data_IF_217797342240
#
_entry.id   IF_217797342240
#
_cell.length_a   1.000
_cell.length_b   1.000
_cell.length_c   1.000
_cell.angle_alpha   90.00
_cell.angle_beta   90.00
_cell.angle_gamma   90.00
#
_symmetry.space_group_name_H-M   'P 1'
#
loop_
_entity.id
_entity.type
_entity.pdbx_description
1 polymer ?
#
# COMPACT_ATOMS: atom_id res chain seq x y z
N UNK A 1 12.46 -21.62 -45.99
CA UNK A 1 13.82 -21.47 -45.46
C UNK A 1 14.28 -19.95 -45.10
N UNK A 2 14.65 -19.06 -43.52
CA UNK A 2 14.94 -19.93 -42.55
C UNK A 2 14.51 -18.80 -41.51
N UNK A 3 13.95 -19.75 -40.31
CA UNK A 3 13.60 -18.92 -38.80
C UNK A 3 15.05 -17.99 -38.53
N UNK A 4 15.32 -17.51 -37.55
CA UNK A 4 15.79 -17.38 -36.13
C UNK A 4 15.56 -15.85 -35.94
N UNK A 5 15.18 -15.65 -34.60
CA UNK A 5 15.46 -16.27 -32.82
C UNK A 5 15.38 -15.18 -32.14
N UNK A 6 14.76 -15.53 -31.09
CA UNK A 6 14.48 -14.35 -29.74
C UNK A 6 15.53 -14.31 -28.99
N UNK A 7 15.36 -12.51 -28.33
CA UNK A 7 16.24 -12.84 -27.28
C UNK A 7 15.32 -11.39 -26.18
N UNK A 8 14.69 -12.31 -25.37
CA UNK A 8 14.62 -12.26 -23.88
C UNK A 8 14.58 -11.02 -23.39
N UNK A 9 13.58 -10.19 -23.45
CA UNK A 9 13.24 -8.79 -22.38
C UNK A 9 12.76 -9.30 -21.05
N UNK A 10 12.46 -9.93 -20.48
CA UNK A 10 11.87 -10.36 -19.46
C UNK A 10 12.02 -10.67 -18.31
N UNK A 11 13.29 -10.30 -17.65
CA UNK A 11 14.34 -10.18 -16.70
C UNK A 11 14.34 -8.73 -16.10
N UNK A 12 14.26 -7.50 -16.53
CA UNK A 12 14.04 -6.14 -15.74
C UNK A 12 12.94 -5.74 -15.04
N UNK A 13 11.82 -6.92 -15.54
CA UNK A 13 10.21 -6.24 -15.11
C UNK A 13 10.06 -6.94 -13.56
N UNK A 14 10.67 -7.70 -13.54
CA UNK A 14 10.88 -8.49 -12.32
C UNK A 14 11.18 -7.79 -10.80
N UNK A 15 12.28 -6.61 -10.97
CA UNK A 15 12.99 -6.13 -10.08
C UNK A 15 12.24 -4.56 -9.34
N UNK A 16 11.09 -4.21 -10.13
CA UNK A 16 10.54 -2.95 -9.45
C UNK A 16 9.07 -3.11 -8.40
N UNK A 17 9.18 -3.85 -8.33
CA UNK A 17 7.76 -4.48 -7.17
C UNK A 17 8.52 -4.84 -5.77
N UNK A 18 9.95 -4.96 -5.41
CA UNK A 18 9.84 -5.33 -4.26
C UNK A 18 10.62 -4.07 -3.34
N UNK A 19 10.04 -4.06 -2.48
CA UNK A 19 10.56 -3.63 -0.97
C UNK A 19 11.90 -2.70 -0.87
N UNK A 20 11.73 -1.58 -1.03
CA UNK A 20 12.99 -0.59 -0.81
C UNK A 20 12.74 -0.61 0.90
N UNK A 21 13.26 -1.77 1.89
CA UNK A 21 13.69 -1.88 2.77
C UNK A 21 15.46 -1.97 2.75
N UNK A 22 16.14 -1.11 3.11
CA UNK A 22 17.39 -1.66 3.55
C UNK A 22 17.62 -2.35 5.37
N UNK A 23 18.04 -3.80 5.28
CA UNK A 23 17.98 -4.36 6.79
C UNK A 23 19.45 -3.63 7.41
N UNK A 24 19.53 -2.64 8.04
CA UNK A 24 20.63 -2.72 8.67
C UNK A 24 21.03 -3.47 9.83
N UNK A 25 22.20 -4.37 9.49
CA UNK A 25 22.92 -5.32 10.43
C UNK A 25 24.20 -4.90 11.42
N UNK A 26 23.75 -4.54 13.17
CA UNK A 26 24.05 -4.33 13.67
C UNK A 26 24.52 -5.28 14.11
N UNK A 27 25.90 -5.85 14.46
CA UNK A 27 26.64 -7.31 15.87
C UNK A 27 26.15 -6.41 17.02
N UNK A 28 26.35 -7.31 18.07
CA UNK A 28 26.24 -6.70 19.72
C UNK A 28 27.35 -7.94 19.62
N UNK A 29 28.45 -7.77 20.77
CA UNK A 29 29.33 -9.08 21.50
C UNK A 29 28.84 -9.23 22.42
N UNK A 30 28.34 -10.70 23.02
CA UNK A 30 28.36 -11.48 24.48
C UNK A 30 29.02 -10.93 25.52
N UNK A 31 28.33 -11.19 26.50
CA UNK A 31 29.11 -11.22 28.09
C UNK A 31 28.09 -12.57 28.52
N UNK A 32 28.70 -13.32 29.48
CA UNK A 32 28.71 -14.12 30.71
C UNK A 32 28.38 -13.56 31.63
N UNK A 33 27.02 -13.87 32.88
CA UNK A 33 27.69 -14.42 34.01
C UNK A 33 26.50 -15.28 34.51
N UNK A 34 26.71 -16.29 35.56
CA UNK A 34 26.15 -17.22 36.05
C UNK A 34 25.56 -16.90 37.43
N UNK A 35 24.75 -18.26 37.84
CA UNK A 35 24.89 -18.41 39.81
C UNK A 35 23.37 -17.47 40.31
N UNK A 36 22.70 -17.78 41.41
CA UNK A 36 22.88 -19.80 42.05
C UNK A 36 21.48 -18.97 43.01
N UNK A 37 21.20 -20.17 43.32
CA UNK A 37 20.28 -20.72 44.84
C UNK A 37 18.57 -20.46 44.81
N UNK A 38 17.69 -21.27 44.86
CA UNK A 38 17.37 -21.98 45.58
C UNK A 38 16.12 -21.05 46.55
N UNK A 39 15.00 -21.74 47.14
CA UNK A 39 14.19 -22.84 47.28
C UNK A 39 12.55 -22.37 47.58
N UNK A 40 11.94 -23.74 48.39
CA UNK A 40 10.60 -23.36 48.74
C UNK A 40 9.31 -23.70 47.65
N UNK A 41 8.67 -24.80 47.62
CA UNK A 41 8.29 -25.86 47.92
C UNK A 41 7.02 -25.33 48.46
N UNK A 42 5.96 -25.55 47.62
CA UNK A 42 4.69 -25.96 48.37
C UNK A 42 3.52 -26.91 47.50
N UNK A 43 3.46 -27.99 47.67
CA UNK A 43 2.73 -29.16 47.29
C UNK A 43 1.32 -28.45 47.54
N UNK A 44 0.55 -28.39 46.75
CA UNK A 44 -0.81 -28.54 46.67
C UNK A 44 -1.39 -29.80 46.30
N UNK A 45 -1.66 -30.74 46.96
CA UNK A 45 -2.64 -31.68 46.60
C UNK A 45 -4.17 -31.09 45.84
N UNK A 46 -4.41 -31.54 44.89
CA UNK A 46 -6.02 -31.25 44.46
C UNK A 46 -6.43 -32.98 44.13
N UNK A 47 -7.43 -33.13 45.13
CA UNK A 47 -8.06 -33.83 45.39
C UNK A 47 -8.64 -34.87 44.36
N UNK A 48 -9.18 -35.96 44.36
CA UNK A 48 -9.96 -36.86 42.71
C UNK A 48 -11.13 -36.02 43.65
N UNK A 49 -12.36 -36.57 42.19
CA UNK A 49 -13.85 -36.09 41.93
C UNK A 49 -14.14 -36.63 40.92
N UNK A 50 -14.62 -37.76 40.76
CA UNK A 50 -16.31 -38.21 39.79
C UNK A 50 -16.12 -38.09 38.52
N UNK A 51 -16.04 -39.91 37.58
CA UNK A 51 -16.72 -39.65 36.82
C UNK A 51 -17.46 -39.66 36.31
N UNK A 52 -18.05 -38.77 34.84
CA UNK A 52 -19.06 -39.32 34.40
C UNK A 52 -18.20 -39.24 32.62
N UNK A 53 -18.75 -40.89 32.08
CA UNK A 53 -18.42 -40.93 31.05
C UNK A 53 -19.42 -40.41 29.96
N UNK A 54 -19.28 -39.22 29.58
CA UNK A 54 -20.36 -38.88 28.48
C UNK A 54 -19.52 -38.55 27.27
N UNK A 55 -19.75 -40.00 26.40
CA UNK A 55 -19.23 -39.76 25.43
C UNK A 55 -20.02 -39.50 24.28
N UNK A 56 -19.59 -38.23 23.70
CA UNK A 56 -20.04 -37.31 22.60
C UNK A 56 -19.33 -38.28 21.58
N UNK A 57 -19.86 -38.87 20.77
CA UNK A 57 -20.06 -39.26 19.18
C UNK A 57 -19.36 -37.98 18.60
N UNK A 58 -18.25 -37.62 18.59
CA UNK A 58 -17.75 -37.07 17.19
C UNK A 58 -17.73 -37.39 15.88
N UNK A 59 -18.44 -36.70 15.38
CA UNK A 59 -19.14 -36.80 14.20
C UNK A 59 -17.65 -36.12 13.10
N UNK A 60 -16.79 -36.83 12.74
CA UNK A 60 -16.19 -36.13 12.05
C UNK A 60 -16.11 -36.13 10.92
N UNK A 61 -17.30 -35.60 10.10
CA UNK A 61 -18.30 -35.12 8.71
C UNK A 61 -16.79 -34.21 8.08
N UNK A 62 -15.89 -35.04 7.63
CA UNK A 62 -14.94 -34.24 6.32
C UNK A 62 -16.10 -33.46 5.24
N UNK A 63 -16.93 -33.42 5.29
CA UNK A 63 -17.61 -32.38 3.79
C UNK A 63 -16.76 -31.40 3.76
N UNK A 64 -15.69 -31.99 2.31
CA UNK A 64 -15.02 -30.82 1.75
C UNK A 64 -16.09 -30.18 0.83
N UNK A 65 -16.60 -29.06 1.45
CA UNK A 65 -17.84 -28.41 0.84
C UNK A 65 -16.85 -27.91 -0.53
N UNK A 66 -16.40 -28.28 -1.73
CA UNK A 66 -16.28 -27.38 -2.91
C UNK A 66 -17.33 -26.34 -3.18
N UNK A 67 -16.79 -25.23 -3.17
CA UNK A 67 -17.19 -23.94 -3.08
C UNK A 67 -17.58 -23.59 -4.85
N UNK A 68 -18.22 -23.94 -5.54
CA UNK A 68 -17.69 -22.72 -6.95
C UNK A 68 -18.38 -22.20 -6.92
N UNK A 69 -17.71 -20.68 -7.20
CA UNK A 69 -17.94 -19.52 -7.80
C UNK A 69 -18.36 -19.57 -9.00
N UNK A 70 -19.88 -18.96 -9.54
CA UNK A 70 -19.91 -18.90 -10.70
C UNK A 70 -19.48 -17.49 -11.57
N UNK A 71 -19.26 -17.94 -12.37
CA UNK A 71 -18.48 -16.46 -13.47
C UNK A 71 -18.92 -15.20 -13.21
N UNK A 72 -19.90 -15.07 -13.06
CA UNK A 72 -21.15 -13.80 -13.23
C UNK A 72 -20.31 -13.45 -11.54
N UNK A 73 -20.50 -14.26 -10.94
CA UNK A 73 -19.98 -13.67 -9.67
C UNK A 73 -18.45 -12.78 -9.18
N UNK A 74 -17.48 -13.77 -10.26
CA UNK A 74 -16.01 -13.17 -10.41
C UNK A 74 -16.35 -12.30 -11.50
N UNK A 75 -17.23 -11.50 -12.00
CA UNK A 75 -17.32 -10.58 -12.81
C UNK A 75 -17.62 -9.27 -12.11
N UNK A 76 -18.48 -9.43 -11.89
CA UNK A 76 -19.21 -8.56 -10.57
C UNK A 76 -18.22 -8.64 -9.58
N UNK A 77 -17.80 -9.23 -8.47
CA UNK A 77 -16.65 -9.15 -7.95
C UNK A 77 -15.24 -8.04 -8.44
N UNK A 78 -15.17 -8.31 -9.75
CA UNK A 78 -13.77 -7.83 -10.76
C UNK A 78 -14.45 -6.37 -10.69
N UNK A 79 -15.70 -5.48 -11.31
CA UNK A 79 -16.01 -4.59 -11.64
C UNK A 79 -16.27 -3.65 -10.35
N UNK A 80 -16.74 -4.42 -8.87
CA UNK A 80 -17.20 -3.63 -8.03
C UNK A 80 -15.85 -2.74 -7.38
N UNK A 81 -14.70 -4.25 -7.33
CA UNK A 81 -12.98 -3.81 -6.82
C UNK A 81 -12.66 -2.83 -7.85
N UNK A 82 -12.32 -2.82 -9.08
CA UNK A 82 -12.10 -2.17 -10.05
C UNK A 82 -12.68 -0.58 -9.72
N UNK A 83 -13.82 -0.33 -9.26
CA UNK A 83 -14.63 1.02 -9.51
C UNK A 83 -13.41 1.93 -7.82
N UNK A 84 -13.56 1.44 -6.61
CA UNK A 84 -12.87 1.50 -5.92
C UNK A 84 -11.35 1.46 -5.56
N UNK A 85 -11.03 1.01 -7.23
CA UNK A 85 -9.23 1.24 -7.25
C UNK A 85 -8.95 2.62 -8.22
N UNK A 86 -10.23 3.07 -9.29
CA UNK A 86 -9.84 4.02 -9.67
C UNK A 86 -9.55 5.38 -9.52
N UNK A 87 -8.20 6.07 -10.11
CA UNK A 87 -7.74 7.00 -9.57
C UNK A 87 -9.02 8.36 -10.11
N UNK A 88 -10.06 9.09 -9.29
CA UNK A 88 -10.53 9.96 -9.89
C UNK A 88 -9.85 11.08 -11.11
N UNK A 89 -8.72 11.29 -11.00
CA UNK A 89 -7.84 12.40 -12.13
C UNK A 89 -7.76 11.59 -13.39
N UNK A 90 -7.41 10.54 -13.28
CA UNK A 90 -7.14 10.09 -14.86
C UNK A 90 -7.62 8.49 -15.44
N UNK A 91 -8.78 8.07 -14.72
CA UNK A 91 -9.95 7.73 -14.61
C UNK A 91 -9.59 6.28 -14.77
N UNK A 92 -8.40 6.12 -14.04
CA UNK A 92 -7.49 4.77 -14.46
C UNK A 92 -7.18 3.66 -13.29
N UNK A 93 -7.12 2.46 -13.03
CA UNK A 93 -6.41 1.93 -11.71
C UNK A 93 -5.15 2.70 -11.56
N UNK A 94 -5.06 2.82 -9.86
CA UNK A 94 -4.57 3.30 -9.26
C UNK A 94 -2.83 3.12 -9.50
N UNK A 95 -2.09 4.17 -9.98
CA UNK A 95 -0.79 3.64 -9.92
C UNK A 95 -0.29 4.50 -8.56
N UNK A 96 0.67 2.93 -7.52
CA UNK A 96 1.60 3.93 -6.87
C UNK A 96 0.27 4.85 -5.78
N UNK A 97 -0.39 4.26 -5.12
CA UNK A 97 -1.68 4.81 -4.39
C UNK A 97 -1.26 6.15 -3.59
N UNK A 98 -1.20 7.67 -3.54
CA UNK A 98 -1.46 8.41 -2.54
C UNK A 98 -2.71 8.60 -1.48
N UNK A 99 -2.68 8.39 -0.93
CA UNK A 99 -3.65 9.25 0.36
C UNK A 99 -3.57 10.53 0.62
N UNK A 100 -4.74 11.06 0.36
CA UNK A 100 -4.94 12.86 1.02
C UNK A 100 -5.32 13.05 2.26
N UNK A 101 -4.36 13.52 3.00
CA UNK A 101 -5.31 14.18 4.76
C UNK A 101 -5.86 15.44 4.27
N UNK A 102 -6.55 15.77 4.96
CA UNK A 102 -7.42 15.06 6.16
C UNK A 102 -8.75 14.01 5.04
N UNK A 103 -8.47 13.94 4.01
CA UNK A 103 -10.32 13.56 3.48
C UNK A 103 -10.15 11.64 2.96
N UNK A 104 -8.73 10.97 2.84
CA UNK A 104 -8.68 10.34 2.57
C UNK A 104 -8.73 9.24 1.25
N UNK A 105 -9.06 10.14 0.38
CA UNK A 105 -9.35 10.22 -0.93
C UNK A 105 -7.97 9.75 -1.63
N UNK A 106 -7.98 8.66 -2.39
CA UNK A 106 -6.74 8.26 -3.25
C UNK A 106 -6.76 8.79 -4.52
N UNK A 107 -5.36 8.57 -4.90
CA UNK A 107 -4.86 8.90 -6.50
C UNK A 107 -3.47 8.33 -6.35
N UNK A 108 -3.22 8.44 -8.04
CA UNK A 108 -2.16 8.11 -8.24
C UNK A 108 -1.09 9.00 -8.15
N UNK A 109 0.05 8.28 -7.35
CA UNK A 109 1.26 9.63 -7.06
C UNK A 109 1.95 10.85 -8.07
N UNK A 110 1.96 10.09 -9.47
CA UNK A 110 2.52 11.25 -11.15
C UNK A 110 0.95 11.56 -10.84
N UNK A 111 -0.46 11.60 -10.24
CA UNK A 111 -1.52 12.52 -10.26
C UNK A 111 -1.11 13.76 -9.56
N UNK A 112 -0.76 13.26 -8.43
CA UNK A 112 -1.39 14.03 -7.00
C UNK A 112 0.35 14.59 -7.53
N UNK A 113 1.78 14.64 -8.23
CA UNK A 113 2.49 15.23 -8.37
C UNK A 113 2.21 16.58 -9.45
N UNK A 114 1.60 16.12 -10.28
CA UNK A 114 0.73 17.21 -11.18
C UNK A 114 0.16 18.62 -10.13
N UNK A 115 -1.16 17.90 -9.92
CA UNK A 115 -1.32 18.53 -9.22
C UNK A 115 -0.71 19.49 -8.02
N UNK A 116 0.31 19.18 -7.31
CA UNK A 116 1.11 19.77 -6.88
C UNK A 116 1.99 20.74 -7.84
N UNK A 117 2.26 20.59 -8.79
CA UNK A 117 3.24 21.28 -9.78
C UNK A 117 1.79 22.53 -10.30
N UNK A 118 1.25 22.02 -11.18
CA UNK A 118 0.01 23.30 -11.33
C UNK A 118 -0.56 24.43 -10.15
N UNK A 119 -0.38 23.57 -8.88
CA UNK A 119 -0.42 24.51 -7.77
C UNK A 119 0.50 25.71 -7.63
N UNK A 120 1.87 25.23 -7.97
CA UNK A 120 2.88 26.36 -7.95
C UNK A 120 2.83 27.54 -9.11
N UNK A 121 2.74 27.10 -10.08
CA UNK A 121 2.97 27.51 -11.00
C UNK A 121 1.82 28.81 -11.71
N UNK A 122 0.43 28.36 -11.17
CA UNK A 122 -0.24 29.39 -10.69
C UNK A 122 0.15 30.72 -9.80
N UNK A 123 0.71 32.02 -10.66
CA UNK A 123 0.94 32.84 -10.28
C UNK A 123 -0.24 33.78 -9.90
N UNK A 124 -0.85 33.46 -8.62
CA UNK A 124 -1.76 33.89 -7.67
C UNK A 124 -1.23 35.17 -6.93
N UNK A 125 -0.60 36.29 -7.63
CA UNK A 125 -0.29 37.30 -6.98
C UNK A 125 -0.82 38.10 -6.07
N UNK A 126 -1.96 37.54 -5.93
CA UNK A 126 -3.41 38.33 -5.19
C UNK A 126 -3.60 37.65 -3.52
N UNK A 127 -3.82 36.01 -3.50
CA UNK A 127 -4.02 35.48 -2.33
C UNK A 127 -2.80 35.67 -1.16
N UNK A 128 -3.18 36.11 -0.28
CA UNK A 128 -2.94 36.11 0.93
C UNK A 128 -2.63 34.69 1.68
N UNK A 129 -3.10 33.60 0.98
CA UNK A 129 -3.44 32.52 1.73
C UNK A 129 -4.05 31.26 0.57
N UNK A 130 -3.12 30.09 0.16
CA UNK A 130 -3.29 29.04 -0.82
C UNK A 130 -2.53 27.95 -0.45
N UNK A 131 -4.11 27.20 -0.63
CA UNK A 131 -3.07 25.57 -0.26
C UNK A 131 -3.89 24.67 -1.28
N UNK A 132 -3.66 23.70 -2.13
CA UNK A 132 -4.26 23.18 -3.17
C UNK A 132 -5.36 22.22 -2.17
N UNK A 133 -6.45 21.68 -3.11
CA UNK A 133 -7.69 21.39 -2.97
C UNK A 133 -7.70 20.06 -3.17
N UNK A 134 -8.82 18.88 -2.61
CA UNK A 134 -8.83 17.28 -3.43
C UNK A 134 -9.57 17.87 -4.29
N UNK A 135 -9.21 17.10 -5.67
CA UNK A 135 -10.47 17.11 -6.82
C UNK A 135 -11.42 16.21 -6.58
N UNK A 136 -11.51 15.35 -5.63
CA UNK A 136 -12.94 14.59 -5.26
C UNK A 136 -13.61 15.21 -4.13
N UNK A 137 -13.52 15.85 -3.25
CA UNK A 137 -14.37 16.55 -2.24
C UNK A 137 -13.94 17.57 -2.14
N UNK A 138 -12.84 18.94 -2.44
CA UNK A 138 -12.69 20.05 -2.32
C UNK A 138 -11.99 20.52 -1.18
N UNK A 139 -11.72 19.20 -0.49
CA UNK A 139 -11.18 19.57 1.28
C UNK A 139 -9.75 20.23 1.10
N UNK A 140 -9.36 21.10 1.48
CA UNK A 140 -7.62 21.84 1.54
C UNK A 140 -6.96 20.37 1.70
N UNK A 141 -5.86 20.22 1.25
CA UNK A 141 -5.08 19.07 1.31
C UNK A 141 -3.70 19.67 2.21
N UNK A 142 -3.66 18.95 3.24
CA UNK A 142 -2.66 19.49 4.67
C UNK A 142 -1.49 18.29 4.46
N UNK A 143 -1.60 17.09 3.75
CA UNK A 143 -0.63 16.03 3.59
C UNK A 143 -1.20 14.65 2.52
N UNK A 144 -0.33 14.58 1.36
CA UNK A 144 -0.36 13.37 1.01
C UNK A 144 0.82 12.50 1.42
N UNK A 145 0.09 11.12 1.61
CA UNK A 145 1.38 10.15 1.74
C UNK A 145 0.65 9.05 1.05
N UNK A 146 2.14 7.95 1.23
CA UNK A 146 1.81 6.58 0.50
C UNK A 146 1.04 5.71 1.02
N UNK A 147 0.18 5.16 0.37
CA UNK A 147 -0.97 4.34 1.05
C UNK A 147 -0.70 2.86 0.46
N UNK A 148 0.23 2.12 1.31
CA UNK A 148 0.94 0.68 1.41
C UNK A 148 -0.41 -0.12 2.00
N UNK A 149 -1.59 -0.20 2.08
CA UNK A 149 -2.44 -0.96 2.10
C UNK A 149 -3.34 -1.07 0.86
N UNK A 150 -3.77 0.26 -0.05
CA UNK A 150 -4.23 0.11 -1.16
C UNK A 150 -3.14 -0.43 -1.96
N UNK A 151 -1.82 -0.53 -2.00
CA UNK A 151 -1.05 -0.72 -2.87
C UNK A 151 -1.26 -2.38 -2.63
N UNK A 152 -1.12 -3.11 -1.52
CA UNK A 152 -1.19 -4.56 -1.91
C UNK A 152 -2.45 -4.78 -2.43
N UNK A 153 -3.35 -4.25 -2.08
CA UNK A 153 -4.88 -4.49 -2.38
C UNK A 153 -4.99 -4.67 -3.93
N UNK A 154 -4.48 -3.57 -4.69
CA UNK A 154 -4.25 -3.48 -6.33
C UNK A 154 -3.60 -4.75 -6.79
N UNK A 155 -1.80 -5.00 -5.56
CA UNK A 155 -1.20 -5.71 -6.21
C UNK A 155 -2.08 -7.59 -6.15
N UNK A 156 -2.90 -7.52 -5.52
CA UNK A 156 -3.33 -8.73 -5.46
C UNK A 156 -4.62 -8.78 -6.32
N UNK A 157 -5.34 -7.68 -6.65
CA UNK A 157 -6.37 -7.73 -7.55
C UNK A 157 -5.43 -7.79 -9.01
N UNK A 158 -4.65 -7.09 -9.62
CA UNK A 158 -3.86 -7.58 -10.31
C UNK A 158 -3.44 -8.43 -10.90
N UNK A 159 -3.00 -9.03 -10.11
CA UNK A 159 -2.82 -10.88 -9.85
C UNK A 159 -3.73 -11.88 -9.63
N UNK A 160 -5.05 -11.40 -9.80
CA UNK A 160 -6.13 -12.19 -9.95
C UNK A 160 -7.11 -11.78 -11.36
N UNK A 161 -7.00 -10.39 -11.81
CA UNK A 161 -7.06 -10.04 -13.13
C UNK A 161 -6.24 -9.69 -13.69
N UNK A 162 -5.36 -10.21 -14.81
CA UNK A 162 -3.94 -10.16 -15.30
C UNK A 162 -3.62 -9.03 -16.29
N UNK A 163 -4.94 -9.21 -16.98
CA UNK A 163 -5.74 -8.29 -18.21
C UNK A 163 -5.47 -6.96 -17.87
N UNK A 164 -6.02 -6.75 -16.60
CA UNK A 164 -6.04 -5.18 -15.88
C UNK A 164 -4.96 -4.56 -15.89
N UNK A 165 -3.96 -5.22 -16.36
CA UNK A 165 -2.33 -5.26 -15.70
C UNK A 165 -2.13 -3.70 -17.38
N UNK A 166 -1.65 -2.57 -16.16
CA UNK A 166 -0.92 -1.77 -17.80
C UNK A 166 0.60 -1.68 -18.01
N UNK A 167 0.30 -1.60 -19.47
CA UNK A 167 1.38 -1.97 -19.75
C UNK A 167 2.83 -1.33 -19.60
N UNK A 168 3.95 -1.84 -20.02
CA UNK A 168 4.66 -1.13 -19.30
C UNK A 168 5.71 -0.12 -19.90
N UNK A 169 4.88 0.49 -21.19
CA UNK A 169 4.84 2.00 -21.71
C UNK A 169 4.03 2.92 -20.62
N UNK A 170 3.02 2.73 -20.23
CA UNK A 170 2.39 3.17 -19.41
C UNK A 170 2.90 3.43 -18.27
N UNK A 171 3.12 2.45 -17.46
CA UNK A 171 3.96 2.79 -16.47
C UNK A 171 5.05 3.72 -16.49
N UNK A 172 5.95 3.26 -17.13
CA UNK A 172 6.95 4.37 -17.43
C UNK A 172 6.93 5.96 -18.02
N UNK A 173 5.56 5.95 -18.30
CA UNK A 173 4.82 7.79 -18.40
C UNK A 173 4.56 8.07 -17.72
N UNK A 174 3.96 7.24 -16.25
CA UNK A 174 3.69 7.95 -15.31
C UNK A 174 4.86 8.29 -14.38
N UNK A 175 6.13 7.22 -14.64
CA UNK A 175 7.21 7.21 -13.95
C UNK A 175 8.00 8.33 -14.10
N UNK A 176 7.89 9.03 -15.66
CA UNK A 176 8.76 10.16 -15.99
C UNK A 176 7.95 11.60 -15.58
N UNK A 177 6.97 11.57 -14.52
CA UNK A 177 6.67 12.88 -14.46
C UNK A 177 5.76 12.64 -12.44
N UNK A 178 6.43 11.32 -12.18
CA UNK A 178 6.25 11.20 -10.34
C UNK A 178 7.44 11.72 -9.77
N UNK A 179 7.63 13.01 -9.42
CA UNK A 179 8.55 13.44 -8.28
C UNK A 179 8.31 13.25 -6.95
N UNK A 180 7.25 13.12 -6.82
CA UNK A 180 7.04 12.43 -5.35
C UNK A 180 6.83 10.98 -5.04
N UNK A 181 7.00 10.31 -5.98
CA UNK A 181 7.98 8.92 -5.91
C UNK A 181 9.46 9.34 -5.96
N UNK A 182 9.73 9.31 -7.08
CA UNK A 182 11.35 9.67 -7.07
C UNK A 182 12.36 10.29 -5.81
N UNK A 183 11.43 11.47 -5.09
CA UNK A 183 11.78 12.15 -4.03
C UNK A 183 12.01 10.81 -2.40
N UNK A 184 11.63 9.61 -3.06
CA UNK A 184 11.50 8.60 -1.66
C UNK A 184 10.90 8.74 -0.59
N UNK A 185 10.01 9.72 -0.16
CA UNK A 185 9.05 10.45 0.60
C UNK A 185 7.73 9.31 1.08
N UNK A 186 7.79 9.17 2.42
CA UNK A 186 6.20 8.18 2.95
C UNK A 186 5.16 9.54 2.76
N UNK A 187 5.44 10.61 3.54
CA UNK A 187 4.36 11.66 3.31
C UNK A 187 5.23 13.12 2.86
N UNK A 188 4.33 14.04 2.36
CA UNK A 188 4.65 14.68 1.49
C UNK A 188 3.60 16.11 2.24
N UNK A 189 4.06 17.01 2.51
CA UNK A 189 3.50 18.75 2.54
C UNK A 189 3.70 19.40 0.72
N UNK A 190 1.96 19.35 0.78
CA UNK A 190 1.48 20.37 -0.47
C UNK A 190 2.43 21.60 -0.44
N UNK A 191 2.75 21.99 -1.48
CA UNK A 191 3.42 23.66 -1.93
C UNK A 191 1.94 24.20 -1.11
N UNK A 192 2.19 25.48 -0.14
CA UNK A 192 1.58 26.53 -0.16
C UNK A 192 2.37 28.05 0.40
N UNK A 193 0.79 28.79 -0.13
CA UNK A 193 1.07 30.35 0.21
C UNK A 193 0.96 30.58 1.68
N UNK A 194 1.45 31.79 2.71
CA UNK A 194 0.68 31.81 4.09
C UNK A 194 1.64 33.21 4.16
N UNK A 195 0.88 34.49 4.32
CA UNK A 195 1.03 35.64 4.10
C UNK A 195 2.29 36.25 3.55
N UNK A 196 1.59 36.03 1.47
CA UNK A 196 2.59 36.02 0.74
C UNK A 196 3.87 35.44 0.72
N UNK A 197 4.23 34.16 1.71
CA UNK A 197 5.27 33.80 1.67
C UNK A 197 5.05 31.98 1.15
N UNK A 198 5.62 31.83 0.54
CA UNK A 198 5.34 30.86 -0.53
C UNK A 198 6.76 28.99 0.12
N UNK A 199 5.68 28.23 0.59
CA UNK A 199 6.29 27.17 0.94
C UNK A 199 6.70 26.25 0.29
N UNK A 200 7.57 25.75 -0.33
CA UNK A 200 8.14 24.49 -1.32
C UNK A 200 7.57 23.22 -0.99
N UNK A 201 7.35 22.20 -1.67
CA UNK A 201 6.96 20.94 -1.16
C UNK A 201 7.93 20.23 -0.04
N UNK A 202 7.53 19.83 1.28
CA UNK A 202 8.56 19.41 1.82
C UNK A 202 8.33 17.81 2.17
N UNK A 203 9.07 17.08 1.70
CA UNK A 203 9.37 16.15 2.27
C UNK A 203 9.64 15.35 3.83
N UNK A 204 8.60 14.71 4.63
CA UNK A 204 8.83 14.10 5.88
C UNK A 204 9.07 12.78 5.51
N UNK A 205 10.00 12.63 6.68
CA UNK A 205 10.64 11.36 6.71
C UNK A 205 10.27 10.67 8.19
N UNK A 206 9.66 9.52 7.92
CA UNK A 206 9.39 8.84 9.76
C UNK A 206 10.49 8.33 9.78
#
# INVERSE_FOLDING_TARGET
>A
MTERGGQSHDALFRATLRSGRPIGNSSTPRAKQMARMSSAGLRLRYDRGVTTKRTVPVQTSKKTNKFVVSQDQVERFKKDTAEILVCAICSALLYRPMVLSPCGDKFCSSCVARLFEVTLEKDIWEADEFVPSCPTCLHPISTASTDGQTSRMLDKFLEMFPDLKPNAETCAAKDQNDFLYKSGGSIFRPPMAVNGVRFAMNVLRD
#
